data_IF_823809575603
#
_entry.id   IF_823809575603
#
_cell.length_a   1.000
_cell.length_b   1.000
_cell.length_c   1.000
_cell.angle_alpha   90.00
_cell.angle_beta   90.00
_cell.angle_gamma   90.00
#
_symmetry.space_group_name_H-M   'P 1'
#
loop_
_entity.id
_entity.type
_entity.pdbx_description
1 polymer ?
#
# COMPACT_ATOMS: atom_id res chain seq x y z
N UNK A 1 -23.63 -28.48 -34.30
CA UNK A 1 -23.19 -27.47 -33.61
C UNK A 1 -22.07 -28.15 -32.72
N UNK A 2 -20.96 -27.62 -32.92
CA UNK A 2 -19.79 -28.42 -32.82
C UNK A 2 -19.92 -28.03 -30.43
N UNK A 3 -19.93 -29.12 -30.20
CA UNK A 3 -20.06 -29.44 -28.66
C UNK A 3 -18.65 -28.54 -27.79
N UNK A 4 -18.71 -27.62 -27.09
CA UNK A 4 -17.35 -27.61 -26.79
C UNK A 4 -16.68 -28.69 -25.85
N UNK A 5 -15.77 -29.03 -25.86
CA UNK A 5 -15.57 -29.98 -24.63
C UNK A 5 -14.94 -29.26 -23.22
N UNK A 6 -15.71 -29.55 -22.53
CA UNK A 6 -15.41 -29.42 -20.96
C UNK A 6 -14.97 -30.14 -20.27
N UNK A 7 -13.90 -30.19 -19.15
CA UNK A 7 -13.50 -31.37 -18.54
C UNK A 7 -14.67 -31.13 -17.43
N UNK A 8 -15.71 -31.09 -17.12
CA UNK A 8 -16.91 -31.39 -16.06
C UNK A 8 -17.77 -32.34 -16.07
N UNK A 9 -18.70 -32.79 -15.18
CA UNK A 9 -19.73 -33.41 -15.35
C UNK A 9 -20.61 -33.69 -16.32
N UNK A 10 -21.39 -34.70 -16.59
CA UNK A 10 -22.05 -34.72 -17.82
C UNK A 10 -23.54 -33.84 -17.85
N UNK A 11 -24.02 -33.06 -16.67
CA UNK A 11 -24.50 -32.34 -16.17
C UNK A 11 -24.49 -31.10 -16.55
N UNK A 12 -23.16 -30.49 -16.03
CA UNK A 12 -22.81 -29.26 -16.31
C UNK A 12 -22.62 -28.76 -17.89
N UNK A 13 -23.98 -28.52 -18.32
CA UNK A 13 -24.21 -27.80 -19.73
C UNK A 13 -23.58 -26.22 -19.81
N UNK A 14 -22.57 -26.10 -19.66
CA UNK A 14 -21.99 -24.79 -20.02
C UNK A 14 -21.06 -24.52 -21.60
N UNK A 15 -22.19 -23.78 -22.51
CA UNK A 15 -21.60 -23.45 -23.95
C UNK A 15 -21.75 -21.99 -23.52
N UNK A 16 -20.02 -21.56 -22.79
CA UNK A 16 -19.86 -20.38 -23.12
C UNK A 16 -18.47 -20.41 -24.00
N UNK A 17 -18.72 -18.95 -24.48
CA UNK A 17 -17.75 -19.00 -25.58
C UNK A 17 -16.66 -18.32 -24.87
N UNK A 18 -16.89 -17.36 -23.93
CA UNK A 18 -16.41 -16.17 -23.48
C UNK A 18 -16.45 -16.25 -22.03
N UNK A 19 -15.50 -15.43 -21.19
CA UNK A 19 -15.88 -15.43 -19.57
C UNK A 19 -16.74 -14.41 -19.49
N UNK A 20 -17.87 -14.63 -18.53
CA UNK A 20 -18.94 -13.88 -18.60
C UNK A 20 -18.31 -12.85 -17.87
N UNK A 21 -18.50 -11.43 -18.02
CA UNK A 21 -18.44 -10.06 -17.25
C UNK A 21 -19.02 -10.46 -15.90
N UNK A 22 -19.57 -10.89 -15.55
CA UNK A 22 -19.68 -10.89 -13.40
C UNK A 22 -19.34 -12.17 -13.15
N UNK A 23 -18.45 -12.71 -13.91
CA UNK A 23 -17.96 -14.13 -13.18
C UNK A 23 -16.69 -14.10 -12.70
N UNK A 24 -16.08 -14.78 -12.06
CA UNK A 24 -15.15 -14.54 -11.15
C UNK A 24 -13.89 -15.66 -12.15
N UNK A 25 -13.10 -14.56 -12.82
CA UNK A 25 -12.14 -15.11 -13.64
C UNK A 25 -11.07 -15.63 -13.69
N UNK A 26 -11.01 -16.00 -12.51
CA UNK A 26 -9.95 -16.99 -11.98
C UNK A 26 -10.53 -18.51 -11.68
N UNK A 27 -11.54 -18.60 -11.12
CA UNK A 27 -12.23 -19.78 -11.45
C UNK A 27 -12.65 -20.31 -12.81
N UNK A 28 -12.80 -18.98 -13.91
CA UNK A 28 -12.84 -19.28 -15.29
C UNK A 28 -11.71 -19.98 -15.85
N UNK A 29 -10.61 -19.30 -15.50
CA UNK A 29 -9.14 -19.67 -15.97
C UNK A 29 -8.90 -20.88 -15.53
N UNK A 30 -9.15 -21.21 -14.80
CA UNK A 30 -8.47 -22.78 -13.84
C UNK A 30 -9.29 -23.83 -14.07
N UNK A 31 -11.03 -23.86 -14.21
CA UNK A 31 -11.55 -25.00 -13.78
C UNK A 31 -12.62 -25.48 -15.78
N UNK A 32 -12.65 -24.31 -16.52
CA UNK A 32 -13.48 -23.96 -17.33
C UNK A 32 -13.10 -24.20 -18.52
N UNK A 33 -11.80 -24.58 -19.17
CA UNK A 33 -10.65 -24.75 -20.29
C UNK A 33 -11.89 -25.28 -20.83
N UNK A 34 -12.43 -24.83 -22.46
CA UNK A 34 -13.25 -25.44 -23.14
C UNK A 34 -12.50 -25.44 -24.58
N UNK A 35 -11.33 -25.67 -24.46
CA UNK A 35 -10.12 -25.37 -25.93
C UNK A 35 -9.91 -26.77 -26.43
N UNK A 36 -10.53 -27.90 -25.27
CA UNK A 36 -9.93 -29.50 -25.80
C UNK A 36 -10.53 -29.86 -26.98
N UNK A 37 -9.91 -30.70 -27.81
CA UNK A 37 -10.64 -31.60 -28.68
C UNK A 37 -10.43 -33.20 -28.35
N UNK A 38 -11.05 -33.67 -29.31
CA UNK A 38 -11.57 -35.26 -28.48
C UNK A 38 -10.80 -35.92 -27.84
N UNK A 39 -9.32 -35.65 -28.11
CA UNK A 39 -7.78 -36.22 -28.06
C UNK A 39 -7.18 -35.59 -26.55
N UNK A 40 -8.16 -34.65 -25.96
CA UNK A 40 -7.80 -34.01 -24.89
C UNK A 40 -6.31 -33.48 -25.16
N UNK A 41 -6.75 -32.89 -26.15
CA UNK A 41 -5.35 -31.85 -26.88
C UNK A 41 -5.74 -30.13 -26.88
N UNK A 42 -5.10 -29.19 -26.89
CA UNK A 42 -5.67 -28.12 -27.70
C UNK A 42 -5.85 -27.53 -28.56
N UNK A 43 -4.97 -28.37 -29.45
CA UNK A 43 -4.81 -28.22 -31.04
C UNK A 43 -3.68 -27.25 -30.96
N UNK A 44 -4.03 -26.81 -32.50
CA UNK A 44 -3.64 -25.61 -33.14
C UNK A 44 -4.59 -24.01 -32.43
N UNK A 45 -3.53 -23.67 -32.29
CA UNK A 45 -4.61 -21.97 -31.54
C UNK A 45 -5.11 -22.10 -30.40
N UNK A 46 -5.61 -23.25 -29.63
CA UNK A 46 -6.72 -23.26 -28.78
C UNK A 46 -6.15 -22.24 -27.13
N UNK A 47 -4.69 -22.42 -26.86
CA UNK A 47 -4.10 -22.38 -26.29
C UNK A 47 -4.25 -20.35 -26.09
N UNK A 48 -3.62 -19.94 -27.37
CA UNK A 48 -4.56 -18.54 -27.88
C UNK A 48 -5.98 -17.79 -27.77
N UNK A 49 -6.84 -18.72 -28.18
CA UNK A 49 -8.29 -18.63 -27.98
C UNK A 49 -9.09 -19.14 -26.74
N UNK A 50 -8.19 -19.58 -26.08
CA UNK A 50 -8.42 -19.92 -24.16
C UNK A 50 -8.40 -18.39 -23.63
N UNK A 51 -6.78 -17.81 -23.76
CA UNK A 51 -6.68 -16.87 -23.05
C UNK A 51 -7.30 -15.36 -23.68
N UNK A 52 -8.13 -15.43 -25.20
CA UNK A 52 -8.78 -14.25 -25.33
C UNK A 52 -10.09 -14.18 -25.01
N UNK A 53 -10.89 -15.66 -24.57
CA UNK A 53 -12.06 -16.12 -24.02
C UNK A 53 -11.88 -15.06 -22.46
N UNK A 54 -10.47 -14.15 -21.88
CA UNK A 54 -10.60 -14.10 -21.02
C UNK A 54 -10.57 -12.61 -21.20
N UNK A 55 -10.38 -11.88 -22.33
CA UNK A 55 -9.93 -10.52 -22.63
C UNK A 55 -11.32 -9.90 -23.02
N UNK A 56 -12.60 -10.28 -22.72
CA UNK A 56 -13.55 -9.28 -23.16
C UNK A 56 -14.24 -8.24 -22.00
N UNK A 57 -13.29 -7.47 -21.38
CA UNK A 57 -13.17 -6.23 -20.85
C UNK A 57 -12.27 -6.04 -19.51
N UNK A 58 -12.97 -5.81 -18.25
CA UNK A 58 -12.07 -5.72 -17.35
C UNK A 58 -12.75 -6.99 -16.53
N UNK A 59 -11.91 -7.67 -15.53
CA UNK A 59 -11.90 -8.35 -14.94
C UNK A 59 -11.76 -7.64 -13.16
N UNK A 60 -12.75 -8.94 -12.50
CA UNK A 60 -13.41 -8.07 -11.31
C UNK A 60 -14.62 -7.78 -10.87
N UNK A 61 -15.13 -8.15 -9.98
CA UNK A 61 -15.83 -7.03 -9.37
C UNK A 61 -15.95 -6.07 -8.26
N UNK A 62 -16.75 -5.12 -9.58
CA UNK A 62 -15.87 -3.11 -8.49
C UNK A 62 -16.24 -3.44 -6.95
N UNK A 63 -17.58 -3.92 -6.79
CA UNK A 63 -18.28 -3.67 -5.18
C UNK A 63 -17.76 -4.46 -4.53
N UNK A 64 -16.69 -5.52 -4.63
CA UNK A 64 -15.94 -6.60 -3.49
C UNK A 64 -15.05 -5.87 -3.83
N UNK A 65 -14.30 -5.00 -4.88
CA UNK A 65 -13.07 -4.97 -4.29
C UNK A 65 -13.09 -3.76 -3.57
N UNK A 66 -14.18 -3.04 -3.97
CA UNK A 66 -13.93 -1.54 -2.95
C UNK A 66 -15.07 -2.09 -1.81
N UNK A 67 -14.96 -2.86 -1.23
CA UNK A 67 -15.81 -3.16 0.22
C UNK A 67 -14.11 -3.93 0.75
N UNK A 68 -13.10 -4.73 0.06
CA UNK A 68 -12.59 -5.54 0.37
C UNK A 68 -11.05 -4.71 0.80
N UNK A 69 -11.18 -3.52 -0.45
CA UNK A 69 -10.32 -2.42 -0.04
C UNK A 69 -10.10 -1.60 1.11
N UNK A 70 -11.65 -1.18 1.52
CA UNK A 70 -12.01 -0.28 2.68
C UNK A 70 -11.11 -1.18 3.85
N UNK A 71 -11.82 -2.51 4.21
CA UNK A 71 -11.21 -3.61 5.06
C UNK A 71 -9.44 -3.95 5.14
N UNK A 72 -8.63 -3.85 3.96
CA UNK A 72 -7.82 -4.07 4.29
C UNK A 72 -7.15 -2.45 4.41
N UNK A 73 -7.44 -1.60 4.12
CA UNK A 73 -6.89 -0.10 4.39
C UNK A 73 -6.74 -0.18 5.82
N UNK A 74 -7.95 -0.41 6.45
CA UNK A 74 -8.51 -0.27 7.86
C UNK A 74 -7.76 -0.96 8.87
N UNK A 75 -7.40 -2.35 8.23
CA UNK A 75 -6.28 -3.69 9.07
C UNK A 75 -5.31 -2.88 8.82
N UNK A 76 -4.15 -2.46 7.87
CA UNK A 76 -3.05 -1.68 7.75
C UNK A 76 -2.89 -1.06 8.64
N UNK A 77 -4.08 -0.05 8.78
CA UNK A 77 -3.86 1.24 9.36
C UNK A 77 -3.96 1.17 11.27
N UNK A 78 -4.64 0.20 11.33
CA UNK A 78 -5.11 -0.47 12.75
C UNK A 78 -3.68 -1.09 13.07
N UNK A 79 -2.94 -1.40 12.55
CA UNK A 79 -1.35 -2.44 12.55
C UNK A 79 -0.13 -1.13 12.70
N UNK A 80 -0.75 0.41 12.64
CA UNK A 80 -0.16 1.44 12.30
C UNK A 80 0.94 1.02 11.07
N UNK A 81 0.97 0.99 10.07
CA UNK A 81 1.25 0.43 8.64
C UNK A 81 1.10 1.42 7.60
N UNK A 82 1.52 1.25 6.14
CA UNK A 82 1.00 2.39 5.68
C UNK A 82 0.90 1.56 4.17
N UNK A 83 0.04 2.24 3.52
CA UNK A 83 -0.43 1.77 2.12
C UNK A 83 0.07 2.42 1.33
N UNK A 84 0.54 2.04 0.09
CA UNK A 84 1.40 2.75 -1.03
C UNK A 84 0.42 2.05 -2.63
N UNK A 85 -0.07 3.39 -3.39
CA UNK A 85 -0.67 2.61 -4.40
C UNK A 85 0.39 3.04 -6.06
N UNK A 86 0.11 2.01 -6.19
CA UNK A 86 1.53 1.58 -7.77
C UNK A 86 0.77 1.25 -8.90
N UNK A 87 0.71 1.40 -10.10
CA UNK A 87 0.65 1.30 -11.56
C UNK A 87 1.82 0.48 -12.05
N UNK A 88 1.16 -0.59 -13.21
CA UNK A 88 2.16 -0.91 -13.53
C UNK A 88 2.38 -0.19 -15.11
N UNK A 89 3.66 -0.02 -15.29
CA UNK A 89 4.23 0.41 -16.57
C UNK A 89 4.32 0.06 -17.50
N UNK A 90 4.47 -1.50 -17.36
CA UNK A 90 4.84 -2.71 -18.29
C UNK A 90 3.72 -3.73 -18.08
N UNK A 91 3.88 -4.95 -19.08
CA UNK A 91 2.66 -5.81 -18.76
C UNK A 91 3.21 -6.49 -17.35
N UNK A 92 2.40 -6.78 -16.44
CA UNK A 92 2.55 -7.53 -15.41
C UNK A 92 2.10 -9.14 -15.32
N UNK A 93 3.17 -10.27 -14.96
CA UNK A 93 2.84 -11.30 -14.53
C UNK A 93 3.45 -12.01 -13.29
N UNK A 94 2.21 -12.77 -13.31
CA UNK A 94 1.63 -13.49 -11.59
C UNK A 94 1.62 -15.00 -11.71
N UNK A 95 2.67 -15.94 -10.97
CA UNK A 95 2.69 -17.34 -11.07
C UNK A 95 2.25 -18.29 -11.93
N UNK A 96 3.90 -17.53 -13.22
CA UNK A 96 4.04 -18.32 -14.48
C UNK A 96 4.28 -19.93 -14.37
N UNK A 97 4.94 -20.38 -13.52
CA UNK A 97 4.92 -21.41 -12.65
C UNK A 97 4.12 -22.20 -12.32
N UNK A 98 2.27 -22.21 -12.07
CA UNK A 98 1.72 -22.93 -11.94
C UNK A 98 1.43 -23.89 -13.04
N UNK A 99 0.88 -24.75 -12.87
CA UNK A 99 0.22 -25.53 -13.69
C UNK A 99 -0.64 -25.27 -14.12
N UNK A 100 -1.18 -25.38 -15.66
CA UNK A 100 -2.52 -25.09 -16.11
C UNK A 100 -2.07 -25.69 -17.58
N UNK A 101 -3.49 -26.19 -18.32
CA UNK A 101 -3.61 -26.78 -19.43
C UNK A 101 -2.54 -25.83 -20.43
N UNK A 102 -2.47 -24.60 -20.55
CA UNK A 102 -1.70 -23.91 -21.64
C UNK A 102 -0.28 -23.71 -21.18
N UNK A 103 -0.06 -24.53 -20.15
CA UNK A 103 1.28 -25.11 -19.66
C UNK A 103 2.17 -23.38 -18.38
N UNK A 104 1.42 -22.47 -18.93
CA UNK A 104 1.87 -20.98 -18.22
C UNK A 104 0.27 -20.85 -17.37
N UNK A 105 1.02 -21.09 -15.78
CA UNK A 105 -0.62 -20.92 -15.04
C UNK A 105 -0.52 -19.01 -14.98
N UNK A 106 -1.38 -18.54 -13.51
CA UNK A 106 -1.33 -17.56 -13.65
C UNK A 106 -2.20 -17.12 -11.93
N UNK A 107 -1.57 -16.24 -11.20
CA UNK A 107 -2.05 -16.40 -9.73
C UNK A 107 -3.35 -15.20 -10.14
N UNK A 108 -4.57 -15.84 -9.36
CA UNK A 108 -6.01 -15.52 -8.97
C UNK A 108 -6.37 -15.13 -7.84
N UNK A 109 -6.68 -13.85 -6.95
CA UNK A 109 -7.06 -14.23 -5.44
C UNK A 109 -8.76 -14.96 -5.73
N UNK A 110 -8.77 -15.72 -4.96
CA UNK A 110 -10.05 -16.96 -5.17
C UNK A 110 -11.05 -16.29 -4.96
N UNK A 111 -11.27 -15.46 -4.19
CA UNK A 111 -12.59 -14.58 -4.04
C UNK A 111 -13.17 -13.19 -4.77
N UNK A 112 -11.98 -12.81 -5.50
CA UNK A 112 -11.76 -11.65 -5.75
C UNK A 112 -12.00 -11.67 -7.03
N UNK A 113 -11.69 -12.95 -8.52
CA UNK A 113 -11.44 -13.35 -9.04
C UNK A 113 -10.28 -11.83 -10.09
N UNK A 114 -9.73 -11.28 -9.56
CA UNK A 114 -8.51 -10.29 -10.00
C UNK A 114 -7.18 -11.14 -9.72
N UNK A 115 -6.15 -10.65 -10.40
CA UNK A 115 -4.64 -11.00 -10.70
C UNK A 115 -4.19 -10.39 -9.32
N UNK A 116 -3.24 -10.77 -8.32
CA UNK A 116 -2.63 -10.41 -7.28
C UNK A 116 -1.20 -10.48 -6.99
N UNK A 117 -0.35 -9.81 -6.19
CA UNK A 117 0.85 -10.58 -6.30
C UNK A 117 0.65 -10.81 -4.41
N UNK A 118 1.03 -12.25 -3.87
CA UNK A 118 1.31 -12.49 -2.93
C UNK A 118 2.51 -11.26 -2.11
N UNK A 119 1.83 -11.67 -0.57
CA UNK A 119 2.96 -10.92 0.63
C UNK A 119 4.27 -11.34 0.01
N UNK A 120 4.26 -12.42 -0.18
CA UNK A 120 5.70 -13.44 0.23
C UNK A 120 6.67 -12.99 -1.17
N UNK A 121 5.87 -12.72 -2.42
CA UNK A 121 6.63 -12.02 -3.62
C UNK A 121 7.26 -10.76 -3.33
N UNK A 122 5.86 -9.60 -2.81
CA UNK A 122 6.32 -8.63 -2.15
C UNK A 122 7.89 -8.34 -1.41
N UNK A 123 7.79 -9.32 0.12
CA UNK A 123 8.54 -9.73 1.23
C UNK A 123 9.80 -10.23 0.23
N UNK A 124 10.08 -10.91 -0.72
CA UNK A 124 10.99 -11.55 -1.59
C UNK A 124 11.59 -10.08 -2.47
N UNK A 125 10.46 -9.51 -3.54
CA UNK A 125 11.23 -8.48 -3.83
C UNK A 125 12.24 -7.41 -3.19
N UNK A 126 11.69 -6.92 -2.10
CA UNK A 126 11.93 -5.82 -1.05
C UNK A 126 13.23 -6.09 -0.47
N UNK A 127 12.93 -7.58 -0.32
CA UNK A 127 14.83 -8.22 0.41
C UNK A 127 15.54 -8.48 -0.33
N UNK A 128 15.29 -8.67 -1.84
CA UNK A 128 16.43 -8.96 -2.92
C UNK A 128 17.06 -7.22 -3.39
N UNK A 129 15.88 -6.65 -3.18
CA UNK A 129 16.38 -4.82 -3.70
C UNK A 129 17.63 -4.54 -1.83
N UNK A 130 17.27 -5.13 -0.59
CA UNK A 130 18.02 -4.22 0.21
C UNK A 130 19.15 -4.96 0.19
N UNK A 131 19.30 -6.40 -0.12
CA UNK A 131 20.62 -7.29 0.10
C UNK A 131 21.69 -6.84 -1.37
N UNK A 132 20.95 -6.75 -2.45
CA UNK A 132 21.51 -6.07 -4.03
C UNK A 132 22.33 -5.02 -3.99
N UNK A 133 21.41 -3.67 -4.50
CA UNK A 133 21.11 -2.76 -4.75
C UNK A 133 21.29 -1.54 -3.43
N UNK A 134 20.70 -2.23 -2.17
CA UNK A 134 20.58 -0.42 -1.78
C UNK A 134 22.05 -0.06 -0.98
N UNK A 135 22.78 0.78 -1.12
CA UNK A 135 23.91 1.23 -0.26
C UNK A 135 23.98 2.40 0.71
N UNK A 136 22.54 1.92 1.17
CA UNK A 136 22.36 3.09 2.26
C UNK A 136 23.14 3.30 3.41
N UNK A 137 23.96 1.99 3.93
CA UNK A 137 24.93 1.73 5.38
C UNK A 137 26.38 1.10 4.60
N UNK A 138 26.67 0.69 5.80
CA UNK A 138 28.10 0.12 5.89
C UNK A 138 27.93 -1.48 5.63
N UNK A 139 28.74 -2.43 5.32
CA UNK A 139 27.96 -3.71 4.94
C UNK A 139 27.20 -4.64 5.72
N UNK A 140 28.05 -4.27 7.28
CA UNK A 140 27.73 -4.87 8.64
C UNK A 140 26.54 -4.86 8.77
N UNK A 141 26.04 -3.20 9.23
CA UNK A 141 24.65 -2.38 9.35
C UNK A 141 23.62 -2.87 8.48
N UNK A 142 24.08 -2.90 7.28
CA UNK A 142 22.93 -3.40 5.99
C UNK A 142 22.41 -5.01 6.78
N UNK A 143 22.83 -5.56 6.58
CA UNK A 143 23.23 -7.09 6.78
C UNK A 143 22.11 -7.44 8.09
N UNK A 144 22.65 -6.39 9.11
CA UNK A 144 21.66 -6.17 10.77
C UNK A 144 20.17 -6.10 10.40
N UNK A 145 20.26 -4.79 9.12
CA UNK A 145 18.87 -3.70 9.16
C UNK A 145 18.02 -5.09 8.25
N UNK A 146 18.64 -5.78 7.35
CA UNK A 146 18.16 -6.82 6.09
C UNK A 146 17.55 -7.88 7.56
N UNK A 147 18.15 -8.64 8.15
CA UNK A 147 17.71 -9.34 9.09
C UNK A 147 16.81 -8.95 9.77
N UNK A 148 16.77 -7.84 10.52
CA UNK A 148 15.65 -7.11 11.60
C UNK A 148 14.51 -6.72 11.00
N UNK A 149 14.41 -6.48 9.46
CA UNK A 149 13.37 -6.44 8.64
C UNK A 149 12.86 -7.47 8.18
N UNK A 150 13.56 -8.69 7.63
CA UNK A 150 12.61 -10.06 7.17
C UNK A 150 12.64 -11.28 7.94
N UNK A 151 14.07 -10.88 8.60
CA UNK A 151 14.54 -12.54 10.31
C UNK A 151 15.38 -13.17 9.53
N UNK A 152 16.17 -13.56 10.05
CA UNK A 152 17.92 -14.30 9.71
C UNK A 152 17.23 -15.55 8.64
N UNK A 153 18.43 -15.97 7.99
CA UNK A 153 18.15 -17.18 6.98
C UNK A 153 18.24 -18.50 7.79
N UNK A 154 18.86 -18.74 8.66
CA UNK A 154 19.54 -19.72 9.86
C UNK A 154 18.74 -20.05 10.58
N UNK A 155 18.19 -21.01 10.70
CA UNK A 155 16.71 -21.67 11.81
C UNK A 155 18.01 -21.74 13.52
N UNK A 156 19.05 -21.42 13.15
CA UNK A 156 19.81 -21.10 14.65
C UNK A 156 19.39 -20.04 15.39
N UNK A 157 18.75 -18.97 14.84
CA UNK A 157 18.54 -17.42 15.11
C UNK A 157 17.06 -17.37 15.31
N UNK A 158 16.72 -17.59 16.49
CA UNK A 158 15.19 -17.67 16.78
C UNK A 158 14.65 -16.02 16.63
N UNK A 159 14.67 -15.40 15.47
CA UNK A 159 14.38 -13.42 15.71
C UNK A 159 13.21 -14.19 14.25
N UNK A 160 12.51 -13.05 14.53
CA UNK A 160 11.73 -13.28 12.99
C UNK A 160 11.40 -11.22 13.18
N UNK A 161 11.34 -11.00 11.40
CA UNK A 161 11.16 -9.85 10.62
C UNK A 161 10.50 -8.70 11.76
N UNK A 162 10.53 -7.57 11.66
CA UNK A 162 9.94 -6.95 12.38
C UNK A 162 8.49 -6.39 11.64
N UNK A 163 8.69 -6.58 9.89
CA UNK A 163 7.50 -6.55 9.00
C UNK A 163 6.84 -6.91 8.98
N UNK A 164 5.21 -6.77 8.45
CA UNK A 164 4.51 -7.43 7.46
C UNK A 164 4.22 -7.05 6.27
N UNK A 165 4.30 -7.93 5.46
CA UNK A 165 4.16 -7.74 3.97
C UNK A 165 3.03 -8.44 3.67
N UNK A 166 1.77 -7.31 3.11
CA UNK A 166 0.50 -7.85 2.77
C UNK A 166 0.16 -8.34 1.09
N UNK A 167 0.03 -9.15 0.76
CA UNK A 167 -0.89 -9.25 -0.40
C UNK A 167 -0.95 -8.16 -1.75
N UNK A 168 -0.81 -7.64 -2.52
CA UNK A 168 -0.73 -6.43 -3.15
C UNK A 168 -2.12 -6.61 -4.16
N UNK A 169 -2.53 -6.01 -4.09
CA UNK A 169 -4.48 -6.13 -4.50
C UNK A 169 -4.82 -4.98 -6.01
N UNK A 170 -5.29 -5.71 -6.61
CA UNK A 170 -6.06 -4.47 -7.33
C UNK A 170 -7.03 -3.56 -7.13
N UNK A 171 -7.12 -2.19 -6.91
CA UNK A 171 -7.34 -1.24 -6.98
C UNK A 171 -8.93 -0.88 -7.55
N UNK A 172 -9.34 -1.52 -8.98
CA UNK A 172 -10.32 -1.44 -9.59
C UNK A 172 -10.44 -2.85 -10.20
N UNK A 173 -11.37 -2.73 -11.15
CA UNK A 173 -11.29 -4.05 -11.74
C UNK A 173 -10.43 -3.80 -13.05
N UNK A 174 -9.38 -4.77 -13.47
CA UNK A 174 -8.47 -5.11 -14.45
C UNK A 174 -8.39 -5.21 -15.83
N UNK A 175 -7.68 -5.03 -16.55
CA UNK A 175 -7.82 -5.86 -18.20
C UNK A 175 -6.28 -6.51 -18.31
N UNK A 176 -6.68 -7.22 -18.69
CA UNK A 176 -5.78 -8.54 -19.29
C UNK A 176 -5.32 -8.53 -20.48
N UNK A 177 -4.23 -8.99 -20.91
CA UNK A 177 -3.96 -8.92 -22.39
C UNK A 177 -3.21 -10.76 -22.63
N UNK A 178 -3.11 -10.91 -23.84
CA UNK A 178 -1.78 -11.98 -24.01
C UNK A 178 -0.84 -11.71 -24.64
N UNK A 179 0.38 -12.08 -24.29
CA UNK A 179 1.45 -12.34 -24.82
C UNK A 179 2.29 -13.57 -25.35
N UNK A 180 3.26 -13.44 -26.32
CA UNK A 180 4.04 -14.39 -26.68
C UNK A 180 5.14 -14.73 -26.15
N UNK A 181 5.90 -15.74 -26.20
CA UNK A 181 7.45 -16.14 -25.97
C UNK A 181 7.61 -17.05 -26.99
N UNK A 182 8.46 -17.34 -27.91
CA UNK A 182 9.38 -17.65 -28.82
C UNK A 182 10.50 -18.18 -28.61
N UNK A 183 10.31 -18.90 -27.64
CA UNK A 183 12.41 -20.09 -27.64
C UNK A 183 12.24 -20.66 -28.47
N UNK A 184 13.29 -20.53 -29.20
CA UNK A 184 14.27 -21.10 -30.22
C UNK A 184 14.93 -22.15 -30.23
N UNK A 185 16.17 -22.08 -28.88
CA UNK A 185 16.80 -23.02 -28.09
C UNK A 185 15.98 -24.27 -27.30
N UNK A 186 14.61 -24.37 -27.46
CA UNK A 186 14.31 -25.38 -26.73
C UNK A 186 15.00 -26.51 -26.98
N UNK A 187 14.33 -27.32 -28.05
CA UNK A 187 15.50 -28.61 -28.79
C UNK A 187 16.70 -28.59 -28.22
N UNK A 188 17.76 -27.86 -28.03
CA UNK A 188 18.84 -27.99 -27.40
C UNK A 188 18.66 -28.02 -25.63
N UNK A 189 18.17 -27.38 -24.88
CA UNK A 189 17.72 -27.53 -23.72
C UNK A 189 17.32 -28.82 -23.27
N UNK A 190 16.26 -29.56 -24.03
CA UNK A 190 15.53 -30.71 -23.84
C UNK A 190 16.40 -31.94 -23.87
N UNK A 191 17.57 -31.94 -24.70
CA UNK A 191 18.04 -33.31 -25.54
C UNK A 191 19.48 -32.99 -25.11
N UNK A 192 20.34 -33.17 -24.59
CA UNK A 192 22.20 -33.16 -24.46
C UNK A 192 22.43 -33.50 -25.83
N UNK A 193 21.86 -33.76 -26.81
CA UNK A 193 22.73 -34.44 -27.88
C UNK A 193 22.30 -33.58 -29.17
N UNK A 194 21.62 -32.43 -28.99
CA UNK A 194 21.10 -31.62 -29.43
C UNK A 194 22.44 -30.62 -29.63
N UNK A 195 22.95 -29.84 -30.58
CA UNK A 195 23.54 -28.84 -30.64
C UNK A 195 23.63 -27.79 -30.31
N UNK A 196 23.51 -26.45 -29.84
CA UNK A 196 23.07 -24.88 -29.48
C UNK A 196 23.47 -24.48 -31.68
N UNK A 197 22.42 -23.85 -32.13
CA UNK A 197 22.28 -23.91 -33.45
C UNK A 197 21.14 -22.94 -33.35
N UNK A 198 21.30 -22.20 -34.53
CA UNK A 198 20.28 -20.73 -34.72
C UNK A 198 18.93 -20.95 -36.10
N UNK A 199 19.17 -22.32 -36.08
CA UNK A 199 18.17 -23.11 -37.03
C UNK A 199 16.97 -24.01 -36.62
N UNK A 200 16.91 -23.54 -35.44
CA UNK A 200 15.91 -24.19 -34.31
C UNK A 200 14.42 -23.26 -35.06
N UNK A 201 13.00 -24.09 -35.29
CA UNK A 201 11.90 -22.65 -35.34
C UNK A 201 11.72 -22.81 -33.85
N UNK A 202 11.34 -21.43 -33.96
CA UNK A 202 10.20 -20.47 -32.83
C UNK A 202 9.39 -21.27 -32.31
N UNK A 203 9.24 -21.68 -31.19
CA UNK A 203 8.00 -21.94 -30.70
C UNK A 203 7.35 -21.63 -29.98
N UNK A 204 5.61 -20.90 -30.39
CA UNK A 204 4.98 -19.88 -29.79
C UNK A 204 4.58 -20.43 -28.57
N UNK A 205 4.82 -19.95 -27.86
CA UNK A 205 4.06 -19.95 -26.34
C UNK A 205 3.43 -18.80 -25.69
N UNK A 206 1.73 -19.13 -25.98
CA UNK A 206 1.22 -17.91 -25.31
C UNK A 206 0.83 -17.54 -23.49
N UNK A 207 0.91 -16.79 -23.02
CA UNK A 207 0.52 -17.12 -22.02
C UNK A 207 -0.58 -15.23 -21.54
N UNK A 208 -0.89 -15.41 -20.20
CA UNK A 208 -1.75 -14.57 -19.53
C UNK A 208 -0.73 -13.37 -18.80
N UNK A 209 -1.20 -11.99 -18.84
CA UNK A 209 -0.40 -11.10 -18.51
C UNK A 209 -1.62 -9.31 -17.98
N UNK A 210 -1.34 -9.36 -16.78
CA UNK A 210 -1.92 -7.66 -16.60
C UNK A 210 -1.37 -6.67 -17.61
N UNK A 211 -2.64 -6.44 -18.45
CA UNK A 211 -2.27 -4.73 -18.88
C UNK A 211 -1.75 -3.97 -18.35
N UNK A 212 -0.64 -2.99 -19.05
CA UNK A 212 -0.14 -1.88 -18.45
C UNK A 212 -1.23 -1.13 -18.16
N UNK A 213 -0.72 -0.17 -16.73
CA UNK A 213 -1.96 0.91 -16.34
C UNK A 213 -2.87 0.76 -15.41
N UNK A 214 -2.95 -0.59 -14.94
CA UNK A 214 -3.77 -0.90 -13.87
C UNK A 214 -3.29 -0.45 -12.39
N UNK A 215 -3.97 0.37 -11.41
CA UNK A 215 -3.50 0.80 -10.11
C UNK A 215 -3.98 -0.64 -9.42
N UNK A 216 -2.55 -1.07 -8.19
CA UNK A 216 -1.99 -1.86 -7.32
C UNK A 216 -2.46 -1.18 -6.07
N UNK A 217 -2.59 -1.64 -4.76
CA UNK A 217 -2.38 -0.96 -3.32
C UNK A 217 -1.39 -2.34 -3.12
N UNK A 218 -0.21 -1.83 -2.11
CA UNK A 218 0.48 -2.38 -1.69
C UNK A 218 1.11 -1.80 0.10
N UNK A 219 0.78 -2.85 1.06
CA UNK A 219 1.12 -2.65 1.87
C UNK A 219 2.04 -3.02 3.12
N UNK A 220 2.47 -2.34 3.78
CA UNK A 220 3.68 -2.85 4.83
C UNK A 220 2.81 -2.20 6.28
N UNK A 221 2.99 -3.31 7.54
CA UNK A 221 3.00 -2.77 8.68
C UNK A 221 3.92 -2.94 10.11
N UNK A 222 4.05 -2.58 11.15
CA UNK A 222 5.06 -3.16 11.38
C UNK A 222 4.52 -3.94 12.08
N UNK A 223 5.09 -4.91 12.67
CA UNK A 223 4.80 -5.81 14.40
C UNK A 223 4.72 -5.08 15.63
N UNK A 224 5.06 -4.25 15.90
CA UNK A 224 5.03 -3.80 17.47
C UNK A 224 5.30 -2.44 16.99
N UNK A 225 4.72 -1.08 17.46
CA UNK A 225 4.57 -0.32 17.15
C UNK A 225 6.47 0.95 17.27
N UNK A 226 7.23 0.30 17.86
CA UNK A 226 8.19 0.93 17.98
C UNK A 226 9.50 0.60 16.68
N UNK A 227 8.46 -0.19 15.80
CA UNK A 227 9.42 -0.24 14.50
C UNK A 227 9.23 0.77 13.34
N UNK A 228 8.84 1.90 13.08
CA UNK A 228 8.08 3.07 12.54
C UNK A 228 9.66 3.14 11.42
N UNK A 229 10.80 3.09 12.23
CA UNK A 229 11.72 3.25 10.91
C UNK A 229 11.89 2.29 10.41
N UNK A 230 11.86 0.69 10.23
CA UNK A 230 12.17 -0.11 9.45
C UNK A 230 11.33 -0.03 8.59
N UNK A 231 9.77 0.47 8.63
CA UNK A 231 8.53 0.61 7.70
C UNK A 231 9.21 1.56 7.14
N UNK A 232 9.46 2.96 7.47
CA UNK A 232 9.72 4.13 6.51
C UNK A 232 10.56 3.76 5.35
N UNK A 233 11.70 3.10 5.92
CA UNK A 233 12.86 2.19 4.57
C UNK A 233 12.61 1.59 4.16
N UNK A 234 11.40 0.41 4.28
CA UNK A 234 11.25 -0.44 3.83
C UNK A 234 10.00 -0.18 2.89
N UNK A 235 9.31 0.83 3.06
CA UNK A 235 8.51 1.57 2.10
C UNK A 235 9.33 1.73 0.61
N UNK A 236 10.25 2.30 1.03
CA UNK A 236 11.05 3.62 -0.26
C UNK A 236 12.16 2.42 -0.77
N UNK A 237 12.15 1.50 -0.24
CA UNK A 237 12.98 -0.13 -0.63
C UNK A 237 11.89 -0.52 -1.97
N UNK A 238 10.93 -0.88 -1.39
CA UNK A 238 9.50 -1.30 -1.94
C UNK A 238 9.33 -0.37 -3.32
N UNK A 239 9.66 1.19 -2.86
CA UNK A 239 8.92 1.99 -4.38
C UNK A 239 10.23 1.56 -4.73
N UNK A 240 11.54 1.51 -5.09
CA UNK A 240 12.56 1.96 -5.77
C UNK A 240 12.75 0.11 -6.50
N UNK A 241 12.63 -0.67 -5.79
CA UNK A 241 12.31 -2.29 -6.13
C UNK A 241 11.21 -2.61 -7.19
N UNK A 242 10.22 -2.05 -7.02
CA UNK A 242 9.35 -2.13 -8.10
C UNK A 242 9.50 -1.14 -8.97
N UNK A 243 10.27 -0.18 -9.05
CA UNK A 243 10.79 0.73 -10.63
C UNK A 243 11.61 0.30 -11.05
N UNK A 244 12.71 -0.53 -10.29
CA UNK A 244 13.71 -0.80 -11.23
C UNK A 244 13.57 -2.40 -11.67
N UNK A 245 13.77 -2.95 -10.76
CA UNK A 245 13.44 -4.47 -10.17
C UNK A 245 12.15 -5.19 -11.18
N UNK A 246 10.91 -4.63 -10.79
CA UNK A 246 10.27 -5.25 -11.11
C UNK A 246 9.50 -6.40 -10.13
N UNK A 247 8.27 -6.66 -10.28
CA UNK A 247 7.72 -7.39 -9.00
C UNK A 247 6.57 -8.82 -10.16
N UNK A 248 6.51 -9.80 -9.79
CA UNK A 248 6.28 -10.75 -10.59
C UNK A 248 6.87 -11.96 -11.27
N UNK A 249 6.73 -12.55 -12.40
CA UNK A 249 7.82 -13.07 -13.37
C UNK A 249 8.37 -11.82 -14.70
N UNK A 250 9.34 -12.57 -15.35
CA UNK A 250 10.37 -12.26 -16.72
C UNK A 250 10.16 -10.58 -15.89
N UNK A 251 10.66 -10.65 -15.05
CA UNK A 251 10.77 -9.07 -14.77
C UNK A 251 12.72 -8.77 -15.12
N UNK A 252 13.74 -9.74 -15.39
CA UNK A 252 14.84 -9.58 -16.04
C UNK A 252 14.55 -8.96 -17.67
N UNK A 253 13.10 -9.27 -17.94
CA UNK A 253 13.34 -8.93 -19.78
C UNK A 253 12.10 -7.85 -19.89
N UNK A 254 11.84 -6.81 -18.26
CA UNK A 254 11.02 -5.86 -18.50
C UNK A 254 9.62 -6.27 -18.19
N UNK A 255 9.49 -7.11 -17.28
CA UNK A 255 8.05 -6.86 -17.04
C UNK A 255 7.38 -6.74 -15.47
N UNK A 256 6.56 -6.43 -15.17
CA UNK A 256 6.32 -6.01 -14.16
C UNK A 256 6.87 -4.75 -13.32
N UNK A 257 7.00 -3.75 -13.87
CA UNK A 257 7.84 -2.79 -13.94
C UNK A 257 6.63 -1.70 -12.79
N UNK A 258 6.55 -0.79 -12.12
CA UNK A 258 5.53 0.03 -11.46
C UNK A 258 6.17 1.80 -11.26
N UNK A 259 4.95 2.49 -11.14
CA UNK A 259 5.19 3.31 -11.21
C UNK A 259 4.28 3.81 -9.64
N UNK A 260 5.29 4.95 -8.59
CA UNK A 260 3.99 5.14 -7.39
C UNK A 260 3.13 6.27 -7.95
N UNK A 261 2.14 6.20 -7.18
CA UNK A 261 0.82 6.91 -7.81
C UNK A 261 0.40 8.03 -6.43
N UNK A 262 1.27 9.27 -5.78
CA UNK A 262 1.14 9.17 -4.12
C UNK A 262 -0.56 10.11 -4.43
N UNK A 263 -0.96 10.77 -5.26
CA UNK A 263 -2.24 10.81 -5.26
C UNK A 263 -3.66 9.93 -5.46
N UNK A 264 -3.36 8.85 -5.80
CA UNK A 264 -4.19 7.96 -5.46
C UNK A 264 -4.50 7.74 -4.00
N UNK A 265 -3.52 7.96 -2.86
CA UNK A 265 -4.32 8.04 -1.54
C UNK A 265 -5.28 8.90 -1.04
N UNK A 266 -5.33 9.58 -1.06
CA UNK A 266 -6.26 10.56 -0.93
C UNK A 266 -7.84 10.08 -1.64
N UNK A 267 -7.50 9.31 -2.50
CA UNK A 267 -9.23 8.85 -3.21
C UNK A 267 -9.45 7.67 -2.31
N UNK A 268 -8.69 7.21 -1.66
CA UNK A 268 -9.15 5.86 -0.87
C UNK A 268 -8.89 5.40 0.12
N UNK A 269 -7.73 6.34 0.40
CA UNK A 269 -7.63 5.97 2.08
C UNK A 269 -8.45 7.39 3.31
N UNK A 270 -9.60 7.05 3.14
CA UNK A 270 -10.48 8.07 3.97
C UNK A 270 -10.04 8.93 4.76
N UNK A 271 -9.78 10.08 4.87
CA UNK A 271 -9.25 10.77 5.87
C UNK A 271 -9.93 10.63 7.34
N UNK A 272 -9.14 10.03 7.76
CA UNK A 272 -9.29 9.55 9.38
C UNK A 272 -9.55 10.92 10.30
N UNK A 273 -10.97 11.19 10.47
CA UNK A 273 -11.43 12.08 11.56
C UNK A 273 -11.23 11.03 12.73
N UNK A 274 -9.46 11.20 12.74
CA UNK A 274 -9.66 10.63 14.57
C UNK A 274 -10.74 10.09 14.99
N UNK A 275 -10.94 8.70 14.70
CA UNK A 275 -11.82 8.36 15.30
C UNK A 275 -11.70 7.47 17.14
N UNK A 276 -12.86 7.92 17.46
CA UNK A 276 -13.47 8.36 18.94
C UNK A 276 -12.87 6.95 19.52
N UNK A 277 -12.08 7.75 20.94
CA UNK A 277 -12.04 6.36 21.75
C UNK A 277 -13.37 5.52 22.05
N UNK A 278 -13.44 4.37 22.18
CA UNK A 278 -14.67 3.21 22.08
C UNK A 278 -15.20 3.47 24.00
N UNK A 279 -15.34 4.41 24.34
CA UNK A 279 -15.35 4.05 25.78
C UNK A 279 -16.96 5.54 26.07
N UNK A 280 -17.32 5.96 25.42
CA UNK A 280 -18.25 7.09 25.28
C UNK A 280 -19.57 7.33 24.69
N UNK A 281 -20.37 5.61 24.66
CA UNK A 281 -21.46 5.39 23.88
C UNK A 281 -22.75 4.96 25.55
N UNK A 282 -22.20 6.54 26.40
CA UNK A 282 -23.82 6.31 27.23
C UNK A 282 -23.97 7.70 27.40
N UNK A 283 -24.85 8.39 26.24
CA UNK A 283 -25.55 9.68 26.54
C UNK A 283 -26.07 9.91 25.52
N UNK A 284 -27.37 9.36 24.63
CA UNK A 284 -28.04 10.05 23.51
C UNK A 284 -28.97 11.14 23.71
N UNK A 285 -28.98 12.73 23.12
CA UNK A 285 -29.73 13.11 23.17
C UNK A 285 -29.39 14.40 21.59
N UNK A 286 -30.05 14.95 20.86
CA UNK A 286 -30.86 14.64 19.48
C UNK A 286 -30.23 15.98 18.56
N UNK A 287 -29.48 16.69 17.65
CA UNK A 287 -29.56 17.76 16.88
C UNK A 287 -29.55 18.74 17.19
N UNK A 288 -27.95 19.61 16.91
CA UNK A 288 -27.85 20.70 16.85
C UNK A 288 -26.44 20.74 16.32
N UNK A 289 -27.17 20.97 14.83
CA UNK A 289 -26.16 22.17 13.81
C UNK A 289 -25.10 22.90 14.60
N UNK A 290 -23.75 22.67 14.34
CA UNK A 290 -22.67 23.84 14.98
C UNK A 290 -21.94 24.36 13.92
N UNK A 291 -21.70 25.47 13.35
CA UNK A 291 -21.56 26.97 12.61
C UNK A 291 -20.06 26.66 12.41
N UNK A 292 -19.63 27.23 11.53
CA UNK A 292 -18.37 27.99 11.17
C UNK A 292 -17.90 28.72 12.39
N UNK A 293 -17.01 28.31 13.21
CA UNK A 293 -16.50 28.91 14.20
C UNK A 293 -16.09 30.34 13.95
N UNK A 294 -16.42 31.42 14.37
CA UNK A 294 -15.28 32.63 14.39
C UNK A 294 -14.10 32.60 15.01
N UNK A 295 -12.94 33.00 14.66
CA UNK A 295 -11.90 33.14 15.43
C UNK A 295 -12.13 34.01 16.24
N UNK A 296 -11.48 33.74 17.61
CA UNK A 296 -11.88 35.39 18.45
C UNK A 296 -10.91 36.25 18.31
N UNK A 297 -10.66 37.56 18.83
CA UNK A 297 -9.81 38.82 18.20
C UNK A 297 -8.87 38.46 18.60
N UNK A 298 -8.44 37.78 19.16
CA UNK A 298 -6.43 37.18 20.00
C UNK A 298 -6.29 36.08 18.94
N UNK A 299 -6.74 35.12 18.36
CA UNK A 299 -6.80 33.85 17.27
C UNK A 299 -6.42 34.36 16.17
N UNK A 300 -6.66 35.44 15.49
CA UNK A 300 -6.91 36.66 14.59
C UNK A 300 -5.66 37.55 14.15
N UNK A 301 -4.98 37.81 15.83
CA UNK A 301 -3.96 38.91 16.07
C UNK A 301 -2.96 37.60 15.74
N UNK A 302 -3.00 36.59 16.31
CA UNK A 302 -1.76 35.55 16.31
C UNK A 302 -1.41 34.86 14.73
N UNK A 303 -2.98 34.58 14.06
CA UNK A 303 -2.48 34.30 13.12
C UNK A 303 -1.80 35.08 11.70
N UNK A 304 -2.03 36.47 12.10
CA UNK A 304 -1.19 37.71 11.21
C UNK A 304 0.41 37.84 12.05
N UNK A 305 0.41 37.47 12.86
CA UNK A 305 2.05 36.97 13.70
C UNK A 305 2.65 36.02 13.21
N UNK A 306 1.64 35.38 12.04
CA UNK A 306 2.35 33.86 11.64
C UNK A 306 2.11 32.35 12.27
N UNK A 307 1.01 32.65 13.23
CA UNK A 307 0.78 31.68 14.32
C UNK A 307 0.71 30.02 13.05
N UNK A 308 -0.20 29.98 12.38
CA UNK A 308 -0.33 29.01 11.30
C UNK A 308 1.09 28.90 10.05
N UNK A 309 1.01 30.07 9.47
CA UNK A 309 1.92 30.14 8.18
C UNK A 309 3.45 30.48 8.21
N UNK A 310 3.96 30.94 9.63
CA UNK A 310 5.83 31.06 9.72
C UNK A 310 5.81 30.95 11.01
N UNK A 311 6.87 29.63 11.35
CA UNK A 311 7.09 28.88 12.83
C UNK A 311 8.01 29.80 13.11
N UNK A 312 9.11 30.75 12.53
CA UNK A 312 9.99 31.18 13.12
C UNK A 312 9.75 32.67 13.24
N UNK A 313 8.51 33.01 12.12
CA UNK A 313 8.39 34.48 12.85
C UNK A 313 7.92 34.67 13.91
N UNK A 314 6.23 33.64 13.84
CA UNK A 314 5.88 33.46 15.41
C UNK A 314 6.65 33.36 16.18
N UNK A 315 7.73 32.64 16.32
CA UNK A 315 8.24 32.58 17.85
C UNK A 315 9.27 34.00 18.22
N UNK A 316 9.65 34.82 17.41
CA UNK A 316 9.78 35.86 17.53
C UNK A 316 8.74 36.74 18.58
N UNK A 317 7.56 36.52 17.34
CA UNK A 317 6.49 37.16 17.90
C UNK A 317 6.00 36.65 19.17
N UNK A 318 6.31 35.32 19.60
CA UNK A 318 5.88 34.85 21.11
C UNK A 318 6.79 35.32 21.57
N UNK A 319 8.12 35.63 21.62
CA UNK A 319 9.36 36.30 23.02
C UNK A 319 8.05 37.28 22.90
N UNK A 320 8.77 38.34 22.10
CA UNK A 320 8.69 39.64 22.14
C UNK A 320 7.24 40.01 22.46
N UNK A 321 6.32 39.28 22.20
CA UNK A 321 4.86 40.34 22.44
C UNK A 321 3.81 39.52 23.08
N UNK A 322 3.93 38.33 22.94
CA UNK A 322 2.43 37.48 23.50
C UNK A 322 2.98 36.80 24.91
N UNK A 323 4.33 36.79 25.29
CA UNK A 323 4.05 36.35 26.71
C UNK A 323 4.65 37.30 27.28
N UNK A 324 4.86 38.62 27.03
CA UNK A 324 4.37 40.17 27.91
C UNK A 324 2.80 40.21 28.15
N UNK A 325 2.49 39.69 27.06
CA UNK A 325 0.99 40.10 27.19
C UNK A 325 -0.35 39.24 27.86
N UNK A 326 0.44 37.63 27.68
CA UNK A 326 0.31 36.66 28.38
C UNK A 326 0.09 37.39 30.21
N UNK A 327 0.83 37.71 30.68
CA UNK A 327 1.29 38.47 31.77
C UNK A 327 1.05 39.77 32.43
N UNK A 328 0.91 40.67 31.88
CA UNK A 328 0.38 41.43 31.60
C UNK A 328 -0.78 41.57 32.23
N UNK A 329 -1.73 41.01 31.79
CA UNK A 329 -3.29 40.68 32.03
C UNK A 329 -3.88 40.18 33.13
N UNK A 330 -3.37 40.69 34.46
CA UNK A 330 -4.06 40.53 35.73
C UNK A 330 -5.49 40.81 35.90
N UNK A 331 -6.59 41.53 35.06
CA UNK A 331 -7.57 41.44 35.14
C UNK A 331 -8.99 40.79 34.38
N UNK A 332 -8.52 40.53 33.15
CA UNK A 332 -9.11 39.59 32.47
C UNK A 332 -9.16 38.41 32.75
N UNK A 333 -9.27 37.58 33.89
CA UNK A 333 -8.77 36.07 33.56
C UNK A 333 -9.10 35.01 32.62
N UNK A 334 -10.20 35.55 31.78
CA UNK A 334 -10.30 35.01 30.30
C UNK A 334 -9.07 35.35 28.80
N UNK A 335 -8.81 36.15 28.81
CA UNK A 335 -7.86 36.63 27.53
C UNK A 335 -6.45 35.87 27.96
N UNK A 336 -6.11 35.80 29.13
CA UNK A 336 -4.40 35.56 29.46
C UNK A 336 -4.38 34.04 29.21
N UNK A 337 -5.43 33.51 29.89
CA UNK A 337 -5.73 32.13 29.92
C UNK A 337 -6.12 31.49 28.30
N UNK A 338 -6.44 32.08 28.00
CA UNK A 338 -6.85 32.13 26.08
C UNK A 338 -5.35 31.74 25.38
N UNK A 339 -4.35 33.14 25.69
CA UNK A 339 -3.12 32.88 24.91
C UNK A 339 -2.26 31.92 25.39
N UNK A 340 -2.39 31.51 26.63
CA UNK A 340 -1.64 30.87 27.32
C UNK A 340 -1.93 29.28 26.39
N UNK A 341 -3.14 29.05 26.14
CA UNK A 341 -3.53 27.69 25.42
C UNK A 341 -3.48 27.45 23.91
N UNK A 342 -3.60 28.83 23.54
CA UNK A 342 -3.35 28.79 22.00
C UNK A 342 -1.34 29.41 22.04
N UNK A 343 -0.77 29.84 23.17
CA UNK A 343 1.03 29.41 22.93
C UNK A 343 1.43 28.24 22.97
N UNK A 344 0.54 26.88 24.37
CA UNK A 344 0.86 25.46 24.34
C UNK A 344 0.47 24.96 23.29
N UNK A 345 -0.33 25.28 22.89
CA UNK A 345 -0.95 24.24 21.36
C UNK A 345 0.09 24.49 20.19
N UNK A 346 0.58 25.69 20.17
CA UNK A 346 1.22 26.33 19.15
C UNK A 346 2.72 25.80 19.29
N UNK A 347 3.30 25.59 20.58
CA UNK A 347 4.34 24.68 20.90
C UNK A 347 4.62 23.36 20.91
N UNK A 348 3.45 22.54 21.31
CA UNK A 348 3.04 21.11 20.99
C UNK A 348 3.26 20.70 19.28
N UNK A 349 2.49 21.43 18.77
CA UNK A 349 2.35 21.21 17.14
C UNK A 349 3.54 21.60 16.58
N UNK A 350 4.51 22.67 16.63
CA UNK A 350 5.50 23.42 15.85
C UNK A 350 6.72 22.82 16.48
N UNK A 351 6.97 22.41 17.96
CA UNK A 351 8.29 22.22 18.59
C UNK A 351 8.38 21.11 19.85
N UNK A 352 7.81 20.29 19.56
CA UNK A 352 6.99 19.19 20.64
C UNK A 352 7.95 18.77 21.58
N UNK A 353 9.52 18.31 20.68
CA UNK A 353 10.18 18.30 21.63
C UNK A 353 10.99 19.33 22.83
N UNK A 354 10.79 20.91 22.50
CA UNK A 354 10.84 21.86 23.20
C UNK A 354 10.12 22.12 24.34
N UNK A 355 8.70 21.18 24.05
CA UNK A 355 7.47 21.21 24.86
C UNK A 355 7.72 20.22 26.02
N UNK A 356 8.43 18.95 25.78
CA UNK A 356 7.99 17.65 26.50
C UNK A 356 9.60 17.88 27.47
N UNK A 357 11.13 18.47 26.60
CA UNK A 357 11.79 18.74 27.59
C UNK A 357 12.82 19.99 27.12
N UNK A 358 12.65 21.04 27.40
CA UNK A 358 13.16 22.45 27.09
C UNK A 358 14.46 22.54 27.73
N UNK A 359 15.10 23.05 26.50
CA UNK A 359 16.83 23.40 26.83
C UNK A 359 17.16 24.68 26.44
N UNK A 360 17.96 25.62 26.87
CA UNK A 360 18.37 26.51 26.89
C UNK A 360 17.28 28.15 27.67
N UNK A 361 17.15 28.84 26.54
CA UNK A 361 15.95 29.88 26.72
C UNK A 361 14.96 29.45 26.34
N UNK A 362 14.15 28.30 26.29
CA UNK A 362 12.89 27.51 26.30
C UNK A 362 12.23 27.31 27.21
N UNK A 363 13.11 27.07 28.50
CA UNK A 363 12.81 26.57 29.57
C UNK A 363 12.07 27.93 29.96
N UNK A 364 12.54 28.96 30.54
CA UNK A 364 11.58 30.11 31.07
C UNK A 364 10.60 30.31 30.43
N UNK A 365 10.45 30.36 29.19
CA UNK A 365 9.34 30.27 27.94
C UNK A 365 8.15 29.35 28.59
N UNK A 366 8.71 28.11 28.38
CA UNK A 366 7.90 26.74 28.72
C UNK A 366 7.11 27.23 30.11
N UNK A 367 7.83 27.29 31.26
CA UNK A 367 7.92 28.13 32.95
C UNK A 367 6.62 28.29 32.89
N UNK A 368 6.50 29.66 31.96
CA UNK A 368 5.94 30.89 32.04
C UNK A 368 4.29 30.55 31.50
N UNK A 369 4.13 29.56 30.46
CA UNK A 369 2.96 29.42 29.95
C UNK A 369 2.68 28.58 31.26
N UNK A 370 3.13 27.95 31.57
CA UNK A 370 2.07 26.03 32.49
C UNK A 370 1.99 26.81 33.88
N UNK A 371 2.74 27.62 34.05
CA UNK A 371 2.36 28.48 35.57
C UNK A 371 1.42 29.06 35.15
N UNK A 372 0.66 29.47 34.11
CA UNK A 372 -0.69 30.38 33.83
C UNK A 372 -1.62 29.36 33.75
N UNK A 373 -1.65 27.91 32.92
CA UNK A 373 -2.16 27.05 32.90
C UNK A 373 -2.91 26.23 34.41
N UNK A 374 -1.69 25.84 34.92
CA UNK A 374 -1.72 24.99 36.29
C UNK A 374 -2.60 26.60 37.24
N UNK A 375 -2.23 27.42 37.03
CA UNK A 375 -3.31 28.10 38.12
C UNK A 375 -4.72 28.41 38.13
N UNK A 376 -5.21 28.04 36.76
CA UNK A 376 -6.59 27.96 36.32
C UNK A 376 -7.14 26.45 36.03
N UNK A 377 -6.66 25.90 36.03
CA UNK A 377 -6.59 24.32 36.45
C UNK A 377 -7.09 24.01 37.91
N UNK A 378 -6.44 24.66 39.08
CA UNK A 378 -6.80 24.50 40.28
C UNK A 378 -8.00 25.53 40.67
N UNK A 379 -8.66 26.33 39.97
CA UNK A 379 -10.20 27.12 39.98
C UNK A 379 -10.86 26.19 39.98
N UNK A 380 -10.84 25.17 39.02
CA UNK A 380 -11.98 24.30 38.95
C UNK A 380 -12.46 23.28 39.66
N UNK A 381 -11.40 23.19 41.15
CA UNK A 381 -12.27 21.95 42.00
C UNK A 381 -12.46 23.23 43.18
N UNK A 382 -12.80 24.65 43.36
CA UNK A 382 -13.72 25.21 44.51
C UNK A 382 -15.06 25.42 44.34
#
# INVERSE_FOLDING_TARGET
MNTRLIPLYKEAHLDLERCPSDANAGLWYDKFCNQWASNWSLGDNGKMKWLQSMQNGRVGDKDLLEEVLKRYIKLVKSLGGEVRFFRNITPFVTGLGRTHPIENGFIWHHNLGTPYLPGSSVKGIVRSWAESWWDGEENDDKKDLVRQVFGPENEDQKTVGSLIFFDALPVEPIRLATDVMTPHYAPYYQNEQNVPGDWYNPILIPFLTVAPGQLFIFAVAPRNKDQIRDLEITLNWLTEALGLIGGGSKTAVGYGCFKLVPDAKAKYVPEEHSAADPKNDMEKAPNSQEPERKLTPIQQEMEEDGYSTDANAFMEALTVKWLDRMEADKGEASESKEIAELLASWYKKNRANQWKKPTGKNIDKVQRINSILENYSLDKYK
#
